data_IF_770338347789
#
_entry.id   IF_770338347789
#
_cell.length_a   1.000
_cell.length_b   1.000
_cell.length_c   1.000
_cell.angle_alpha   90.00
_cell.angle_beta   90.00
_cell.angle_gamma   90.00
#
_symmetry.space_group_name_H-M   'P 1'
#
loop_
_entity.id
_entity.type
_entity.pdbx_description
1 polymer ?
#
# COMPACT_ATOMS: atom_id res chain seq x y z
N UNK A 1 0.52 -18.85 1.59
CA UNK A 1 0.31 -18.14 0.06
C UNK A 1 1.37 -18.25 -1.28
N UNK A 2 1.04 -19.18 -2.32
CA UNK A 2 2.47 -19.02 -3.03
C UNK A 2 2.50 -17.25 -3.74
N UNK A 3 3.57 -16.94 -4.42
CA UNK A 3 3.80 -15.60 -4.82
C UNK A 3 2.71 -15.24 -6.20
N UNK A 4 2.69 -16.14 -6.96
CA UNK A 4 1.46 -16.17 -8.65
C UNK A 4 0.30 -16.36 -7.60
N UNK A 5 0.04 -16.69 -6.74
CA UNK A 5 -1.07 -16.82 -6.06
C UNK A 5 -1.77 -15.89 -5.61
N UNK A 6 -0.73 -14.79 -4.69
CA UNK A 6 -1.26 -14.16 -4.05
C UNK A 6 -0.72 -12.72 -4.77
N UNK A 7 -0.70 -12.86 -6.03
CA UNK A 7 -0.20 -11.56 -6.99
C UNK A 7 -1.90 -11.64 -7.87
N UNK A 8 -2.43 -13.19 -8.23
CA UNK A 8 -3.93 -12.57 -8.97
C UNK A 8 -5.07 -12.98 -7.64
N UNK A 9 -4.67 -13.13 -6.56
CA UNK A 9 -5.85 -12.77 -5.56
C UNK A 9 -5.94 -11.21 -4.83
N UNK A 10 -4.78 -10.58 -5.33
CA UNK A 10 -4.46 -9.29 -4.35
C UNK A 10 -5.49 -8.63 -5.25
N UNK A 11 -6.28 -7.94 -4.03
CA UNK A 11 -7.99 -7.08 -5.20
C UNK A 11 -7.62 -5.68 -3.96
N UNK A 12 -8.54 -4.74 -4.42
CA UNK A 12 -8.41 -3.34 -3.39
C UNK A 12 -9.82 -3.22 -2.20
N UNK A 13 -9.57 -4.02 -1.70
CA UNK A 13 -10.92 -4.06 -0.57
C UNK A 13 -11.36 -2.47 0.58
N UNK A 14 -12.48 -2.67 0.29
CA UNK A 14 -12.47 -1.07 0.84
C UNK A 14 -14.07 -1.31 1.72
N UNK A 15 -14.69 -2.62 2.01
CA UNK A 15 -15.19 -3.41 3.12
C UNK A 15 -14.43 -4.28 3.60
N UNK A 16 -13.69 -3.48 4.85
CA UNK A 16 -13.26 -3.97 5.40
C UNK A 16 -13.60 -4.25 7.42
N UNK A 17 -13.53 -4.97 8.03
CA UNK A 17 -13.38 -4.67 9.55
C UNK A 17 -12.48 -5.28 9.88
N UNK A 18 -12.44 -4.75 11.38
CA UNK A 18 -11.28 -5.13 12.25
C UNK A 18 -10.77 -6.66 12.34
N UNK A 19 -9.87 -6.90 12.51
CA UNK A 19 -9.03 -7.69 12.96
C UNK A 19 -7.61 -7.72 13.53
N UNK A 20 -7.35 -8.71 14.85
CA UNK A 20 -6.24 -8.75 15.13
C UNK A 20 -4.68 -9.11 14.04
N UNK A 21 -3.76 -8.34 13.75
CA UNK A 21 -2.67 -8.51 13.56
C UNK A 21 -1.73 -8.69 14.53
N UNK A 22 -0.94 -10.41 14.38
CA UNK A 22 0.26 -10.23 15.52
C UNK A 22 1.51 -9.70 14.84
N UNK A 23 1.62 -9.08 15.84
CA UNK A 23 3.02 -8.57 15.94
C UNK A 23 4.47 -9.59 14.46
N UNK A 24 4.12 -10.48 14.52
CA UNK A 24 5.23 -11.56 13.72
C UNK A 24 4.75 -11.06 12.10
N UNK A 25 3.09 -11.33 12.04
CA UNK A 25 2.85 -10.84 10.75
C UNK A 25 3.03 -9.68 10.44
N UNK A 26 2.69 -8.62 11.55
CA UNK A 26 2.85 -7.26 10.85
C UNK A 26 4.42 -6.49 10.51
N UNK A 27 5.27 -7.66 11.56
CA UNK A 27 7.43 -7.64 11.31
C UNK A 27 6.93 -7.80 9.53
N UNK A 28 6.65 -9.06 9.30
CA UNK A 28 6.72 -9.63 7.87
C UNK A 28 6.59 -9.04 6.82
N UNK A 29 5.04 -7.89 6.73
CA UNK A 29 4.21 -7.16 5.89
C UNK A 29 5.34 -5.69 5.71
N UNK A 30 6.01 -5.11 7.02
CA UNK A 30 6.85 -4.24 6.87
C UNK A 30 8.15 -4.84 6.16
N UNK A 31 8.75 -5.56 6.34
CA UNK A 31 9.39 -6.53 5.96
C UNK A 31 9.85 -6.39 4.47
N UNK A 32 8.68 -7.03 3.97
CA UNK A 32 7.89 -6.85 2.33
C UNK A 32 8.45 -5.58 2.27
N UNK A 33 7.71 -4.55 2.39
CA UNK A 33 8.02 -3.15 1.84
C UNK A 33 9.77 -2.59 2.25
N UNK A 34 10.30 -2.88 3.25
CA UNK A 34 11.71 -2.57 3.44
C UNK A 34 12.35 -3.32 2.66
N UNK A 35 12.27 -4.60 1.82
CA UNK A 35 12.77 -5.30 0.68
C UNK A 35 12.72 -4.77 -1.06
N UNK A 36 11.59 -3.78 -1.04
CA UNK A 36 11.45 -3.39 -1.94
C UNK A 36 12.68 -2.38 -2.76
N UNK A 37 12.95 -2.60 -4.07
CA UNK A 37 13.87 -1.82 -4.61
C UNK A 37 14.03 -0.15 -4.30
N UNK A 38 15.36 -0.02 -4.35
CA UNK A 38 15.25 1.68 -4.42
C UNK A 38 16.19 2.31 -5.60
N UNK A 39 16.04 3.44 -5.62
CA UNK A 39 16.92 3.97 -7.09
C UNK A 39 18.34 4.63 -6.24
N UNK A 40 19.46 3.68 -6.78
CA UNK A 40 20.65 3.31 -5.98
C UNK A 40 20.53 3.36 -4.58
N UNK A 41 19.90 2.43 -3.84
CA UNK A 41 19.51 1.70 -2.50
C UNK A 41 19.56 2.79 -1.78
N UNK A 42 18.62 4.02 -2.27
CA UNK A 42 18.82 5.14 -1.30
C UNK A 42 17.73 4.93 -0.44
N UNK A 43 16.88 4.39 -0.69
CA UNK A 43 15.64 3.77 0.85
C UNK A 43 14.99 5.35 1.26
N UNK A 44 14.48 5.72 0.45
CA UNK A 44 13.48 6.97 1.10
C UNK A 44 12.69 6.83 1.74
N UNK A 45 12.07 5.61 2.05
CA UNK A 45 10.48 5.37 2.55
C UNK A 45 10.86 4.95 3.89
N UNK A 46 9.71 5.22 4.67
CA UNK A 46 9.19 4.75 6.11
C UNK A 46 8.14 4.12 6.91
N UNK A 47 8.01 3.70 7.42
CA UNK A 47 6.56 3.08 7.84
C UNK A 47 6.28 3.56 8.81
N UNK A 48 4.97 4.03 9.41
CA UNK A 48 4.34 4.61 10.32
C UNK A 48 3.21 3.71 10.71
N UNK A 49 3.52 2.75 11.56
CA UNK A 49 2.35 1.90 12.06
C UNK A 49 1.19 2.41 13.46
N UNK A 50 0.21 2.67 13.26
CA UNK A 50 -0.86 3.05 13.64
C UNK A 50 -2.18 2.59 13.78
N UNK A 51 -2.08 2.81 15.53
CA UNK A 51 -2.88 1.58 16.40
C UNK A 51 -4.12 2.23 17.21
N UNK A 52 -3.69 3.42 17.10
CA UNK A 52 -4.05 4.47 18.26
C UNK A 52 -6.00 5.14 17.36
N UNK A 53 -6.96 4.61 18.18
CA UNK A 53 -8.10 5.11 17.58
C UNK A 53 -8.72 6.02 17.54
N UNK A 54 -8.09 7.15 17.88
CA UNK A 54 -7.76 8.64 17.60
C UNK A 54 -7.50 8.95 16.71
N UNK A 55 -6.38 8.61 15.76
CA UNK A 55 -5.76 9.02 15.01
C UNK A 55 -6.22 8.48 14.03
N UNK A 56 -6.01 6.89 13.61
CA UNK A 56 -7.70 6.15 12.70
C UNK A 56 -8.20 7.17 11.83
N UNK A 57 -9.13 7.53 13.46
CA UNK A 57 -10.52 8.27 13.16
C UNK A 57 -10.10 9.30 12.24
N UNK A 58 -9.29 10.27 12.31
CA UNK A 58 -8.65 11.47 12.04
C UNK A 58 -8.68 11.03 10.02
N UNK A 59 -7.36 10.10 10.50
CA UNK A 59 -7.31 9.78 8.97
C UNK A 59 -8.39 8.92 8.48
N UNK A 60 -9.66 8.85 8.66
CA UNK A 60 -10.54 8.00 8.31
C UNK A 60 -11.61 9.01 7.19
N UNK A 61 -11.26 10.57 7.34
CA UNK A 61 -11.39 11.31 6.33
C UNK A 61 -10.87 10.95 5.14
N UNK A 62 -9.97 11.17 5.25
CA UNK A 62 -9.48 10.59 3.28
C UNK A 62 -9.99 9.33 3.11
N UNK A 63 -11.01 8.41 3.49
CA UNK A 63 -11.20 7.22 2.77
C UNK A 63 -12.25 6.56 4.20
N UNK A 64 -13.57 6.64 4.25
CA UNK A 64 -14.08 5.36 5.36
C UNK A 64 -13.26 4.56 5.47
N UNK A 65 -12.99 3.22 4.81
CA UNK A 65 -12.57 2.36 5.43
C UNK A 65 -11.60 2.06 6.15
N UNK A 66 -10.65 3.15 6.23
CA UNK A 66 -9.71 3.39 7.22
C UNK A 66 -10.20 3.19 8.50
N UNK A 67 -11.57 3.98 8.94
CA UNK A 67 -12.45 3.98 10.30
C UNK A 67 -12.91 2.44 10.38
N UNK A 68 -12.86 1.49 9.45
CA UNK A 68 -13.21 0.07 9.53
C UNK A 68 -11.86 -0.68 10.30
N UNK A 69 -11.03 -0.64 10.60
CA UNK A 69 -9.86 -1.47 10.72
C UNK A 69 -9.20 -1.07 12.39
N UNK A 70 -8.80 -1.71 12.88
CA UNK A 70 -7.53 -1.35 13.83
C UNK A 70 -6.28 -1.19 13.53
N UNK A 71 -5.77 -1.79 12.34
CA UNK A 71 -4.17 -1.23 11.77
C UNK A 71 -4.48 -0.23 10.25
N UNK A 72 -4.02 0.45 10.29
CA UNK A 72 -2.93 1.26 9.16
C UNK A 72 -1.46 1.68 9.17
N UNK A 73 -1.11 1.13 8.22
CA UNK A 73 0.10 1.76 7.67
C UNK A 73 0.29 2.58 7.12
N UNK A 74 0.77 3.83 7.59
CA UNK A 74 0.76 4.35 6.55
C UNK A 74 2.49 5.35 6.10
N UNK A 75 2.78 5.23 4.79
CA UNK A 75 4.03 5.21 3.90
C UNK A 75 4.24 6.86 3.85
N UNK A 76 5.51 6.89 4.41
CA UNK A 76 6.01 7.93 3.86
C UNK A 76 7.62 8.56 3.29
N UNK A 77 7.81 9.06 2.43
CA UNK A 77 9.00 9.29 1.62
C UNK A 77 9.83 10.32 2.22
N UNK A 78 11.51 10.27 1.71
CA UNK A 78 11.82 11.59 1.93
C UNK A 78 12.56 11.79 -0.14
N UNK A 79 11.92 13.11 -0.77
CA UNK A 79 12.19 13.23 -1.90
C UNK A 79 13.64 13.56 -1.97
N UNK A 80 14.22 14.29 -1.15
CA UNK A 80 15.58 14.78 -0.87
C UNK A 80 16.48 13.34 -0.81
N UNK A 81 16.51 12.29 -0.18
CA UNK A 81 17.36 11.33 -0.54
C UNK A 81 17.04 10.53 -1.87
N UNK A 82 16.21 10.58 -2.54
CA UNK A 82 15.75 9.86 -4.12
C UNK A 82 14.69 10.81 -4.96
N UNK A 83 15.46 11.14 -5.78
CA UNK A 83 14.68 11.46 -7.12
C UNK A 83 13.61 10.41 -7.66
N UNK A 84 14.12 9.05 -6.94
CA UNK A 84 12.88 8.19 -7.82
C UNK A 84 12.15 7.89 -5.89
N UNK A 85 11.96 9.21 -5.73
CA UNK A 85 11.27 8.71 -3.94
C UNK A 85 9.76 8.08 -4.27
N UNK A 86 9.01 8.86 -5.32
CA UNK A 86 7.59 8.30 -5.65
C UNK A 86 7.92 6.63 -6.12
N UNK A 87 8.53 5.84 -6.97
CA UNK A 87 8.57 4.48 -7.53
C UNK A 87 9.27 3.99 -6.53
N UNK A 88 10.27 4.25 -5.78
CA UNK A 88 10.39 3.47 -4.58
C UNK A 88 9.43 3.32 -3.50
N UNK A 89 8.65 4.54 -3.04
CA UNK A 89 7.26 4.39 -2.00
C UNK A 89 6.29 3.15 -3.18
N UNK A 90 6.09 3.41 -4.05
CA UNK A 90 4.90 2.45 -4.77
C UNK A 90 5.44 1.08 -5.06
N UNK A 91 6.78 0.88 -5.59
CA UNK A 91 7.72 -1.07 -5.26
C UNK A 91 7.20 -1.07 -3.39
N UNK A 92 7.57 -0.54 -2.75
CA UNK A 92 7.43 -1.12 -1.34
C UNK A 92 5.90 -1.20 -0.53
N UNK A 93 4.88 -0.39 -1.32
CA UNK A 93 3.78 -0.45 -1.52
C UNK A 93 2.86 -1.93 -1.63
N UNK A 94 3.05 -2.39 -3.02
CA UNK A 94 3.24 -2.77 -3.77
C UNK A 94 3.64 -4.59 -2.93
N UNK A 95 4.68 -4.36 -2.98
CA UNK A 95 5.10 -5.81 -1.47
C UNK A 95 4.45 -5.91 -0.73
N UNK A 96 4.08 -4.65 0.37
CA UNK A 96 3.30 -4.48 1.70
C UNK A 96 1.60 -5.48 0.89
N UNK A 97 1.19 -4.91 0.04
CA UNK A 97 0.10 -5.23 -0.15
C UNK A 97 0.08 -7.01 -0.48
N UNK A 98 1.14 -7.45 -1.36
CA UNK A 98 0.90 -8.55 -1.72
C UNK A 98 1.84 -9.68 -0.62
N UNK A 99 2.16 -8.91 1.21
CA UNK A 99 2.08 -9.19 1.99
C UNK A 99 0.92 -9.95 2.47
N UNK A 100 0.29 -8.78 2.97
CA UNK A 100 -1.24 -8.53 3.41
C UNK A 100 -1.91 -9.62 2.67
N UNK A 101 -1.90 -9.89 1.39
CA UNK A 101 -2.62 -10.89 0.57
C UNK A 101 -2.45 -12.13 1.16
N UNK A 102 -0.87 -12.51 0.62
CA UNK A 102 -0.22 -13.63 1.36
C UNK A 102 -0.56 -14.11 3.04
N UNK A 103 -0.31 -13.36 3.77
CA UNK A 103 -1.23 -13.46 4.86
C UNK A 103 -2.66 -13.80 5.09
N UNK A 104 -3.23 -13.77 4.51
CA UNK A 104 -4.78 -13.92 4.21
C UNK A 104 -5.66 -12.72 5.00
N UNK A 105 -4.87 -11.04 4.80
CA UNK A 105 -5.59 -10.13 5.25
C UNK A 105 -5.93 -9.62 4.00
N UNK A 106 -7.18 -8.19 4.22
CA UNK A 106 -7.23 -7.70 3.10
C UNK A 106 -7.04 -5.75 3.33
N UNK A 107 -6.78 -5.18 2.14
CA UNK A 107 -5.97 -3.92 2.18
C UNK A 107 -6.99 -3.05 0.81
N UNK A 108 -6.07 -1.58 0.79
CA UNK A 108 -6.49 -1.14 -0.21
C UNK A 108 -5.56 0.14 -0.20
N UNK A 109 -4.85 0.12 -1.06
CA UNK A 109 -3.87 1.83 -1.33
C UNK A 109 -4.94 3.05 -1.40
N UNK A 110 -4.77 3.48 -0.46
CA UNK A 110 -5.31 4.81 0.06
C UNK A 110 -4.34 5.99 -0.60
N UNK A 111 -4.31 6.93 -1.89
CA UNK A 111 -3.50 7.81 -1.84
C UNK A 111 -4.27 9.37 -2.71
N UNK A 112 -5.16 9.07 -3.30
CA UNK A 112 -5.86 9.72 -4.33
C UNK A 112 -7.00 10.81 -3.41
N UNK A 113 -7.31 10.28 -2.26
CA UNK A 113 -8.26 11.13 -1.33
C UNK A 113 -7.20 11.70 -0.20
N UNK A 114 -6.46 10.83 0.11
CA UNK A 114 -5.42 11.47 1.44
C UNK A 114 -4.82 12.62 0.76
N UNK A 115 -3.89 12.81 -0.21
CA UNK A 115 -3.02 13.76 -0.78
C UNK A 115 -3.79 15.28 -0.72
N UNK A 116 -5.27 15.48 -1.21
CA UNK A 116 -5.59 16.58 -0.67
C UNK A 116 -5.44 17.01 0.64
N UNK A 117 -5.61 16.53 1.86
CA UNK A 117 -5.79 16.84 2.48
C UNK A 117 -4.27 16.42 3.81
N UNK A 118 -3.07 16.16 2.86
CA UNK A 118 -1.50 15.72 3.32
C UNK A 118 -1.28 16.26 4.15
N UNK A 119 -1.50 17.95 4.89
CA UNK A 119 -1.08 18.77 5.57
C UNK A 119 -1.95 18.52 6.68
N UNK A 120 -3.21 18.21 7.14
CA UNK A 120 -3.57 17.54 7.95
C UNK A 120 -3.29 16.01 8.87
N UNK A 121 -2.82 15.35 7.38
CA UNK A 121 -2.54 13.70 7.77
C UNK A 121 -1.34 13.68 8.60
N UNK A 122 -0.75 14.54 8.00
CA UNK A 122 0.65 14.63 8.52
C UNK A 122 0.59 15.37 9.76
N UNK A 123 0.02 16.05 10.60
CA UNK A 123 -0.20 16.84 11.73
C UNK A 123 -0.85 15.55 12.53
N UNK A 124 -1.46 15.20 12.18
CA UNK A 124 -2.03 13.37 12.69
C UNK A 124 -1.14 12.81 13.19
N UNK A 125 -0.08 11.85 12.40
CA UNK A 125 0.87 11.21 12.28
C UNK A 125 2.23 11.82 12.83
N UNK A 126 2.00 13.11 13.12
CA UNK A 126 3.27 14.18 13.46
C UNK A 126 4.30 13.85 12.33
N UNK A 127 4.45 13.76 11.02
CA UNK A 127 5.40 13.78 9.69
C UNK A 127 5.69 14.98 9.46
N UNK A 128 7.67 15.26 9.69
CA UNK A 128 7.91 16.57 8.95
C UNK A 128 7.52 17.04 8.05
N UNK A 129 7.46 18.51 7.82
CA UNK A 129 7.26 18.97 6.59
C UNK A 129 7.95 18.65 5.71
N UNK A 130 9.29 18.04 5.48
CA UNK A 130 10.33 18.01 4.41
C UNK A 130 9.86 16.12 4.00
N UNK A 131 8.91 15.43 4.67
CA UNK A 131 8.68 13.78 4.27
C UNK A 131 7.17 14.39 3.16
N UNK A 132 6.77 13.29 2.69
CA UNK A 132 5.68 13.08 2.11
C UNK A 132 4.82 12.12 2.25
N UNK A 133 3.66 12.56 3.00
CA UNK A 133 3.11 11.31 3.71
C UNK A 133 2.05 10.88 2.03
N UNK A 134 2.10 9.60 1.50
CA UNK A 134 1.58 9.14 0.06
C UNK A 134 0.37 8.22 0.09
N UNK A 135 0.27 7.11 1.00
CA UNK A 135 -0.57 5.80 0.87
C UNK A 135 -0.33 5.65 2.31
N UNK A 136 -1.76 5.30 2.59
CA UNK A 136 -2.41 4.70 3.83
C UNK A 136 -2.38 3.51 3.73
N UNK A 137 -2.50 2.61 4.17
CA UNK A 137 -2.99 1.09 3.64
C UNK A 137 -3.66 0.37 5.31
N UNK A 138 -5.22 0.44 5.05
CA UNK A 138 -6.01 -0.44 6.20
C UNK A 138 -5.69 -1.72 6.15
N UNK A 139 -5.35 -2.34 7.09
CA UNK A 139 -5.44 -3.65 7.45
C UNK A 139 -6.74 -4.27 7.76
N UNK A 140 -7.20 -5.10 7.65
CA UNK A 140 -8.66 -5.70 7.87
C UNK A 140 -8.54 -6.98 7.32
N UNK A 141 -10.37 -7.67 7.71
CA UNK A 141 -10.57 -8.58 7.26
C UNK A 141 -12.09 -8.38 5.98
N UNK A 142 -11.23 -9.00 5.05
CA UNK A 142 -12.41 -8.75 3.85
C UNK A 142 -14.05 -9.18 4.46
N UNK A 143 -15.07 -8.63 3.96
CA UNK A 143 -16.13 -8.75 4.50
C UNK A 143 -17.07 -9.60 3.02
N UNK A 144 -16.11 -9.67 2.01
CA UNK A 144 -16.42 -11.01 0.84
C UNK A 144 -15.58 -11.18 0.51
N UNK A 145 -15.30 -12.56 -0.54
CA UNK A 145 -14.26 -12.73 -0.84
C UNK A 145 -13.60 -12.03 -1.90
N UNK A 146 -12.36 -11.57 -1.85
CA UNK A 146 -11.78 -10.29 -2.82
C UNK A 146 -12.23 -11.08 -4.23
N UNK A 147 -12.14 -9.86 -5.12
CA UNK A 147 -11.95 -10.46 -6.48
C UNK A 147 -11.28 -9.56 -7.21
N UNK A 148 -10.34 -9.58 -7.86
CA UNK A 148 -9.19 -8.50 -8.64
C UNK A 148 -10.48 -8.06 -9.79
N UNK A 149 -9.93 -6.78 -10.36
CA UNK A 149 -10.65 -6.41 -11.14
C UNK A 149 -10.38 -7.11 -12.60
N UNK A 150 -10.96 -7.26 -13.78
CA UNK A 150 -10.56 -7.34 -14.97
C UNK A 150 -9.55 -7.02 -15.74
N UNK A 151 -8.79 -7.40 -16.08
CA UNK A 151 -7.40 -7.09 -16.73
C UNK A 151 -7.46 -7.21 -18.18
N UNK A 152 -7.24 -6.40 -18.62
CA UNK A 152 -6.58 -6.74 -20.13
C UNK A 152 -6.49 -7.91 -20.78
N UNK A 153 -6.35 -8.03 -21.99
CA UNK A 153 -5.62 -9.53 -22.56
C UNK A 153 -4.33 -9.11 -22.22
N UNK A 154 -3.37 -10.37 -21.94
CA UNK A 154 -2.17 -10.25 -22.06
C UNK A 154 -1.57 -9.80 -23.37
N UNK A 155 -1.68 -10.02 -24.60
CA UNK A 155 -1.57 -10.14 -25.95
C UNK A 155 -1.51 -8.79 -26.22
N UNK A 156 -2.98 -7.52 -25.90
CA UNK A 156 -2.83 -6.08 -26.08
C UNK A 156 -1.79 -5.44 -25.65
N UNK A 157 -1.00 -5.89 -24.65
CA UNK A 157 0.09 -4.88 -24.09
C UNK A 157 1.57 -5.71 -24.15
N UNK A 158 1.63 -6.62 -25.32
CA UNK A 158 2.82 -7.35 -24.88
C UNK A 158 3.17 -7.28 -26.87
N UNK A 159 4.47 -5.89 -26.50
CA UNK A 159 5.08 -5.29 -27.91
C UNK A 159 6.03 -6.40 -27.81
N UNK A 160 6.40 -7.10 -29.19
CA UNK A 160 7.51 -7.69 -29.41
C UNK A 160 8.97 -7.21 -30.26
N UNK A 161 10.24 -7.14 -29.38
CA UNK A 161 11.19 -6.43 -30.02
C UNK A 161 11.30 -4.80 -30.39
N UNK A 162 10.27 -4.57 -30.83
CA UNK A 162 9.72 -3.15 -30.97
C UNK A 162 8.33 -2.69 -30.64
N UNK A 163 7.67 -1.41 -30.22
CA UNK A 163 6.77 -1.18 -29.90
C UNK A 163 5.60 -1.26 -31.37
N UNK A 164 4.74 -1.93 -31.17
CA UNK A 164 3.12 -1.76 -32.17
C UNK A 164 3.78 -3.57 -32.79
N UNK A 165 4.54 -4.53 -32.37
CA UNK A 165 5.11 -5.20 -33.33
C UNK A 165 4.16 -6.40 -31.98
N UNK A 166 2.82 -7.09 -32.29
CA UNK A 166 2.13 -7.97 -31.10
C UNK A 166 1.88 -9.44 -32.09
N UNK A 167 2.25 -9.77 -31.22
CA UNK A 167 2.40 -11.71 -31.64
C UNK A 167 0.88 -12.10 -31.44
N UNK A 168 0.15 -12.47 -32.50
CA UNK A 168 -1.11 -12.69 -32.99
C UNK A 168 -0.93 -14.55 -32.66
#
# INVERSE_FOLDING_TARGET
MELFEAIASRASVRHLSPVEVPEADLERILDAGRRAPSGRNRQPVEFIVVRDSDSIEKLAKAQSCIGDVSLVIALVADPEKSEFWLEDLAAATENMLLAVTALGYASVWVEGTLLPEEKEHKQVLGVPDRLRLMVALPVGKAGKTPKQADKRPLAEMVHWDCYGNIRR
#
